data_IF_667223938189
#
_entry.id   IF_667223938189
#
_cell.length_a   1.000
_cell.length_b   1.000
_cell.length_c   1.000
_cell.angle_alpha   90.00
_cell.angle_beta   90.00
_cell.angle_gamma   90.00
#
_symmetry.space_group_name_H-M   'P 1'
#
loop_
_entity.id
_entity.type
_entity.pdbx_description
1 polymer ?
#
# COMPACT_ATOMS: atom_id res chain seq x y z
N UNK A 1 23.68 -4.19 9.73
CA UNK A 1 23.19 -2.24 9.89
C UNK A 1 23.62 -1.53 11.14
N UNK A 2 23.77 -0.48 11.08
CA UNK A 2 24.31 0.58 12.75
C UNK A 2 22.74 0.07 13.28
N UNK A 3 22.67 -0.11 14.83
CA UNK A 3 21.62 0.34 15.71
C UNK A 3 20.95 1.89 15.21
N UNK A 4 21.70 2.73 14.84
CA UNK A 4 21.06 4.10 14.71
C UNK A 4 20.03 4.08 13.52
N UNK A 5 20.49 3.63 12.75
CA UNK A 5 19.87 3.84 11.11
C UNK A 5 19.16 2.98 11.48
N UNK A 6 18.95 1.64 11.43
CA UNK A 6 17.53 0.54 12.01
C UNK A 6 16.86 1.42 12.69
N UNK A 7 17.07 1.80 13.78
CA UNK A 7 16.12 2.97 14.96
C UNK A 7 15.18 3.82 13.87
N UNK A 8 15.76 4.64 13.12
CA UNK A 8 15.69 5.55 12.02
C UNK A 8 14.42 5.14 11.12
N UNK A 9 14.70 3.50 10.69
CA UNK A 9 13.79 3.51 9.91
C UNK A 9 12.54 2.69 10.30
N UNK A 10 12.41 2.36 11.45
CA UNK A 10 11.45 1.71 12.18
C UNK A 10 10.88 3.24 12.41
N UNK A 11 11.11 4.05 13.07
CA UNK A 11 10.54 5.02 13.55
C UNK A 11 10.33 5.93 12.65
N UNK A 12 10.20 6.06 11.18
CA UNK A 12 10.19 6.52 9.75
C UNK A 12 8.69 5.89 9.09
N UNK A 13 9.27 4.69 9.65
CA UNK A 13 7.96 3.36 9.10
C UNK A 13 6.38 3.43 10.31
N UNK A 14 6.82 3.57 11.22
CA UNK A 14 5.92 4.00 12.15
C UNK A 14 5.26 5.49 11.51
N UNK A 15 5.95 7.03 11.72
CA UNK A 15 5.82 7.91 11.63
C UNK A 15 4.73 7.95 10.44
N UNK A 16 5.40 7.56 9.61
CA UNK A 16 4.40 7.49 8.33
C UNK A 16 3.46 6.93 7.93
N UNK A 17 3.15 5.62 9.03
CA UNK A 17 1.73 5.08 9.04
C UNK A 17 1.10 5.92 9.64
N UNK A 18 0.99 6.74 10.49
CA UNK A 18 0.53 7.52 11.85
C UNK A 18 0.04 8.88 10.78
N UNK A 19 0.82 9.26 10.00
CA UNK A 19 0.20 10.90 8.96
C UNK A 19 -0.57 9.81 7.93
N UNK A 20 -0.78 8.76 7.46
CA UNK A 20 -1.76 8.07 6.87
C UNK A 20 -3.02 8.26 7.11
N UNK A 21 -2.92 7.53 8.64
CA UNK A 21 -4.07 7.44 9.27
C UNK A 21 -5.12 8.70 9.67
N UNK A 22 -3.72 9.88 10.13
CA UNK A 22 -4.43 11.36 10.30
C UNK A 22 -4.43 12.32 9.52
N UNK A 23 -4.45 11.96 8.78
CA UNK A 23 -4.63 12.92 7.15
C UNK A 23 -5.68 12.79 6.59
N UNK A 24 -6.25 13.91 6.18
CA UNK A 24 -7.65 14.82 6.11
C UNK A 24 -7.70 14.84 4.36
N UNK A 25 -6.12 15.17 3.97
CA UNK A 25 -5.46 15.93 2.87
C UNK A 25 -5.34 14.98 1.65
N UNK A 26 -5.57 14.58 0.52
CA UNK A 26 -4.77 13.18 -0.53
C UNK A 26 -3.24 13.30 -0.63
N UNK A 27 -2.60 14.57 -0.89
CA UNK A 27 -1.27 14.95 -0.89
C UNK A 27 -0.47 14.55 0.44
N UNK A 28 -0.85 14.56 1.70
CA UNK A 28 -0.36 14.40 2.50
C UNK A 28 -0.47 12.91 2.96
N UNK A 29 -2.09 12.22 2.97
CA UNK A 29 -1.83 10.51 2.82
C UNK A 29 -0.64 9.67 1.88
N UNK A 30 -1.05 10.69 0.40
CA UNK A 30 0.14 10.22 -0.33
C UNK A 30 1.52 10.15 0.43
N UNK A 31 2.24 11.14 0.93
CA UNK A 31 3.43 11.79 1.08
C UNK A 31 3.72 10.56 2.57
N UNK A 32 2.80 10.28 3.02
CA UNK A 32 3.06 9.20 4.49
C UNK A 32 3.03 7.82 3.30
N UNK A 33 2.26 7.27 2.89
CA UNK A 33 2.35 5.82 1.73
C UNK A 33 3.92 6.14 1.34
N UNK A 34 4.55 6.96 0.59
CA UNK A 34 5.69 7.32 -0.34
C UNK A 34 7.17 6.98 1.13
N UNK A 35 6.73 7.64 2.01
CA UNK A 35 7.87 7.67 3.25
C UNK A 35 7.67 6.20 3.85
N UNK A 36 6.72 5.26 3.98
CA UNK A 36 6.52 3.96 4.40
C UNK A 36 7.32 2.90 3.33
N UNK A 37 6.60 3.11 2.11
CA UNK A 37 7.88 2.58 1.08
C UNK A 37 9.33 2.81 1.20
N UNK A 38 9.56 4.24 1.09
CA UNK A 38 11.38 4.30 0.87
C UNK A 38 11.86 3.93 2.63
N UNK A 39 10.80 3.78 3.56
CA UNK A 39 11.67 3.42 4.98
C UNK A 39 11.67 1.41 4.55
N UNK A 40 10.67 1.12 4.06
CA UNK A 40 11.21 -0.52 4.09
C UNK A 40 11.73 -0.60 3.35
N UNK A 41 12.32 -0.53 2.26
CA UNK A 41 13.10 -1.01 1.51
C UNK A 41 14.54 -1.47 1.79
N UNK A 42 15.29 -0.38 2.70
CA UNK A 42 16.57 -0.92 2.96
C UNK A 42 16.49 -2.03 4.29
N UNK A 43 15.53 -2.54 4.66
CA UNK A 43 15.36 -2.80 5.92
C UNK A 43 14.97 -4.65 4.95
N UNK A 44 14.29 -4.78 3.43
CA UNK A 44 14.04 -5.99 3.19
C UNK A 44 15.63 -6.42 2.62
N UNK A 45 16.37 -5.03 2.16
CA UNK A 45 17.52 -5.70 1.45
C UNK A 45 18.24 -6.22 2.43
N UNK A 46 18.19 -5.88 3.31
CA UNK A 46 19.44 -6.28 4.80
C UNK A 46 20.60 -7.43 4.70
N UNK A 47 19.49 -8.95 4.23
CA UNK A 47 20.40 -9.74 4.00
C UNK A 47 21.39 -9.91 3.20
N UNK A 48 21.26 -8.91 1.89
CA UNK A 48 22.07 -8.98 0.95
C UNK A 48 22.45 -10.53 0.16
N UNK A 49 21.18 -10.74 -0.14
CA UNK A 49 21.68 -12.03 -1.31
C UNK A 49 20.49 -11.53 -2.53
N UNK A 50 20.97 -12.15 -3.56
CA UNK A 50 20.17 -11.92 -4.53
C UNK A 50 18.57 -11.81 -4.66
N UNK A 51 18.24 -12.93 -3.90
CA UNK A 51 16.96 -13.17 -3.61
C UNK A 51 16.13 -11.67 -2.93
N UNK A 52 17.27 -11.16 -1.80
CA UNK A 52 16.32 -9.96 -1.28
C UNK A 52 16.43 -8.92 -2.10
N UNK A 53 17.47 -8.57 -3.03
CA UNK A 53 17.26 -7.02 -4.30
C UNK A 53 16.68 -7.63 -5.43
N UNK A 54 16.21 -8.92 -5.73
CA UNK A 54 14.74 -9.03 -6.24
C UNK A 54 13.36 -8.50 -5.29
N UNK A 55 13.23 -9.36 -4.03
CA UNK A 55 12.08 -8.95 -3.77
C UNK A 55 12.11 -7.71 -3.22
N UNK A 56 13.19 -6.88 -2.68
CA UNK A 56 13.16 -5.15 -2.59
C UNK A 56 12.60 -4.83 -4.24
N UNK A 57 13.65 -4.95 -5.22
CA UNK A 57 12.92 -4.03 -6.39
C UNK A 57 11.40 -4.45 -6.77
N UNK A 58 11.24 -5.51 -6.66
CA UNK A 58 9.53 -5.89 -7.18
C UNK A 58 8.35 -5.13 -6.00
N UNK A 59 9.03 -5.02 -4.83
CA UNK A 59 8.70 -4.52 -3.80
C UNK A 59 8.59 -2.55 -4.07
N UNK A 60 9.69 -2.56 -4.80
CA UNK A 60 9.80 -0.91 -5.21
C UNK A 60 8.88 -0.77 -6.25
N UNK A 61 8.99 -1.29 -7.21
CA UNK A 61 8.12 -0.85 -8.42
C UNK A 61 7.05 -1.46 -8.44
N UNK A 62 6.26 -2.08 -7.29
CA UNK A 62 5.15 -2.45 -7.44
C UNK A 62 3.95 -1.25 -6.74
N UNK A 63 4.86 -1.07 -5.56
CA UNK A 63 4.53 -0.03 -4.45
C UNK A 63 4.56 1.53 -4.79
N UNK A 64 5.31 2.16 -5.71
CA UNK A 64 5.58 3.14 -6.11
C UNK A 64 4.20 3.09 -7.41
N UNK A 65 3.78 2.30 -8.13
CA UNK A 65 2.87 2.35 -8.94
C UNK A 65 2.09 2.45 -8.65
N UNK A 66 1.43 1.96 -7.17
CA UNK A 66 0.30 2.24 -6.69
C UNK A 66 -0.27 3.43 -6.05
N UNK A 67 1.35 3.72 -5.27
CA UNK A 67 1.22 4.91 -5.20
C UNK A 67 1.25 6.43 -6.03
N UNK A 68 1.45 6.10 -7.16
CA UNK A 68 1.36 6.90 -8.48
C UNK A 68 -0.01 6.91 -8.95
N UNK A 69 -0.42 5.57 -9.10
CA UNK A 69 -2.42 5.60 -9.21
C UNK A 69 -3.41 6.67 -8.13
N UNK A 70 -2.40 6.27 -6.86
CA UNK A 70 -3.22 7.13 -5.43
C UNK A 70 -3.29 8.74 -6.07
N UNK A 71 -1.92 8.69 -6.49
CA UNK A 71 -2.10 10.27 -6.77
C UNK A 71 -2.59 10.74 -7.60
N UNK A 72 -2.63 9.96 -8.89
CA UNK A 72 -3.58 9.92 -10.38
C UNK A 72 -4.96 10.55 -9.92
N UNK A 73 -5.81 9.64 -9.02
CA UNK A 73 -7.08 9.25 -9.02
C UNK A 73 -7.15 10.29 -7.95
N UNK A 74 -6.61 10.85 -6.96
CA UNK A 74 -6.70 12.27 -5.91
C UNK A 74 -6.32 13.59 -6.73
N UNK A 75 -6.08 13.56 -8.02
CA UNK A 75 -5.58 14.60 -8.57
C UNK A 75 -7.04 14.62 -9.60
N UNK A 76 -7.77 13.50 -10.47
CA UNK A 76 -8.62 13.81 -11.11
C UNK A 76 -9.76 14.22 -10.01
N UNK A 77 -9.90 13.82 -8.94
CA UNK A 77 -11.14 13.86 -7.65
C UNK A 77 -10.97 15.58 -7.44
N UNK A 78 -9.44 15.92 -7.41
CA UNK A 78 -8.96 17.37 -6.95
C UNK A 78 -9.57 18.15 -8.52
N UNK A 79 -9.27 17.76 -9.86
CA UNK A 79 -9.67 18.68 -10.93
C UNK A 79 -11.19 18.69 -10.93
N UNK A 80 -11.95 17.47 -10.61
CA UNK A 80 -13.69 17.83 -10.75
C UNK A 80 -14.31 17.90 -9.49
N UNK A 81 -13.68 18.00 -8.07
CA UNK A 81 -14.15 18.56 -7.29
C UNK A 81 -13.65 19.93 -6.68
N UNK A 82 -12.89 20.68 -7.29
CA UNK A 82 -11.78 21.26 -6.60
C UNK A 82 -10.92 21.43 -5.40
N UNK A 83 -11.49 20.12 -4.54
CA UNK A 83 -10.98 19.95 -3.11
C UNK A 83 -10.04 18.13 -3.26
N UNK A 84 -9.42 18.95 -2.25
CA UNK A 84 -8.14 17.61 -1.75
C UNK A 84 -9.06 16.48 -0.62
N UNK A 85 -9.65 16.85 -0.39
CA UNK A 85 -10.25 16.20 1.09
C UNK A 85 -11.06 14.67 0.82
N UNK A 86 -9.80 13.99 1.78
CA UNK A 86 -10.17 12.36 1.15
C UNK A 86 -11.69 11.87 1.36
N UNK A 87 -12.62 12.40 2.04
CA UNK A 87 -13.77 12.02 2.63
C UNK A 87 -14.63 12.80 1.48
N UNK A 88 -14.32 13.68 0.51
CA UNK A 88 -15.46 14.39 -0.59
C UNK A 88 -14.60 13.82 -1.79
N UNK A 89 -15.45 12.60 -2.41
CA UNK A 89 -15.09 11.98 -3.85
C UNK A 89 -16.22 12.08 -4.75
N UNK A 90 -16.19 12.21 -5.81
CA UNK A 90 -17.10 12.47 -6.76
C UNK A 90 -17.44 12.34 -7.83
N UNK A 91 -16.66 11.55 -8.50
CA UNK A 91 -16.19 10.92 -9.66
C UNK A 91 -16.03 9.23 -9.49
N UNK A 92 -16.67 8.74 -10.68
CA UNK A 92 -16.56 7.08 -10.73
C UNK A 92 -15.67 6.77 -10.83
N UNK A 93 -14.74 7.39 -11.97
CA UNK A 93 -13.49 7.19 -12.62
C UNK A 93 -12.44 6.76 -11.30
N UNK A 94 -11.99 8.15 -10.36
CA UNK A 94 -11.53 8.07 -9.77
C UNK A 94 -11.62 7.27 -8.63
N UNK A 95 -12.66 6.80 -8.31
CA UNK A 95 -12.77 6.11 -7.21
C UNK A 95 -12.55 4.32 -7.40
N UNK A 96 -12.76 4.10 -8.94
CA UNK A 96 -12.27 2.98 -9.10
C UNK A 96 -10.46 3.01 -9.71
N UNK A 97 -10.24 3.74 -9.99
CA UNK A 97 -9.03 3.59 -10.03
C UNK A 97 -8.23 3.56 -8.65
N UNK A 98 -8.28 4.74 -7.37
CA UNK A 98 -8.54 4.40 -6.35
C UNK A 98 -8.84 3.10 -5.72
N UNK A 99 -9.53 2.29 -5.99
CA UNK A 99 -9.59 1.34 -5.62
C UNK A 99 -8.70 0.19 -5.75
N UNK A 100 -8.35 0.34 -6.93
CA UNK A 100 -7.48 -0.82 -7.89
C UNK A 100 -6.37 -0.39 -7.26
N UNK A 101 -6.13 0.74 -7.02
CA UNK A 101 -4.62 1.09 -6.68
C UNK A 101 -4.37 0.56 -4.87
N UNK A 102 -5.35 0.51 -3.82
CA UNK A 102 -5.41 0.27 -2.82
C UNK A 102 -5.23 -1.35 -2.44
N UNK A 103 -6.23 -2.16 -3.78
CA UNK A 103 -5.90 -3.39 -3.90
C UNK A 103 -4.56 -4.00 -4.36
N UNK A 104 -3.96 -3.21 -5.35
CA UNK A 104 -2.70 -3.63 -5.38
C UNK A 104 -1.71 -3.42 -4.82
N UNK A 105 -1.78 -2.61 -3.51
CA UNK A 105 -0.68 -1.79 -2.40
C UNK A 105 -1.15 -2.83 -1.13
N UNK A 106 -2.44 -3.52 -1.37
CA UNK A 106 -2.75 -4.76 -0.42
C UNK A 106 -2.67 -6.14 -0.63
N UNK A 107 -2.13 -6.01 -1.91
CA UNK A 107 -1.34 -7.31 -2.30
C UNK A 107 -2.71 -8.52 -2.53
N UNK A 108 -4.13 -7.72 -3.01
CA UNK A 108 -5.22 -8.45 -2.94
C UNK A 108 -5.66 -8.84 -4.42
N UNK A 109 -6.19 -10.59 -4.62
CA UNK A 109 -6.05 -10.57 -5.93
C UNK A 109 -7.53 -9.91 -6.60
N UNK A 110 -7.01 -9.23 -8.10
CA UNK A 110 -6.21 -10.24 -8.51
C UNK A 110 -4.40 -9.98 -8.68
N UNK A 111 -4.40 -8.95 -8.16
CA UNK A 111 -3.01 -8.18 -8.07
C UNK A 111 -2.30 -9.02 -6.70
N UNK A 112 -2.20 -10.47 -6.56
CA UNK A 112 -1.67 -11.23 -5.41
C UNK A 112 -0.68 -11.51 -5.58
N UNK A 113 0.41 -11.59 -6.79
CA UNK A 113 1.29 -12.22 -7.40
C UNK A 113 2.60 -12.13 -6.52
N UNK A 114 2.55 -10.60 -6.41
CA UNK A 114 4.00 -10.37 -5.75
C UNK A 114 4.20 -10.27 -4.12
N UNK A 115 3.07 -10.65 -3.34
CA UNK A 115 3.25 -10.86 -2.32
C UNK A 115 3.77 -11.97 -1.72
N UNK A 116 3.99 -13.32 -2.37
CA UNK A 116 4.34 -14.55 -1.90
C UNK A 116 6.02 -14.65 -1.75
N UNK A 117 6.03 -13.92 -3.73
CA UNK A 117 7.70 -13.61 -3.79
C UNK A 117 8.34 -12.60 -3.05
N UNK A 118 8.11 -12.15 -2.13
CA UNK A 118 8.70 -11.07 -1.72
C UNK A 118 9.00 -11.43 -0.18
N UNK A 119 7.58 -11.89 0.21
CA UNK A 119 7.97 -12.90 1.74
C UNK A 119 9.21 -14.01 1.59
N UNK A 120 8.88 -14.63 0.28
CA UNK A 120 9.85 -15.34 0.25
C UNK A 120 11.24 -15.15 0.64
N UNK A 121 11.51 -14.32 -0.55
CA UNK A 121 12.84 -13.63 -0.46
C UNK A 121 13.02 -12.23 0.83
N UNK A 122 12.32 -12.24 1.82
CA UNK A 122 12.52 -11.94 3.25
C UNK A 122 13.04 -12.51 3.97
N UNK A 123 13.75 -11.74 5.44
CA UNK A 123 13.73 -12.71 6.56
C UNK A 123 12.45 -12.79 7.09
N UNK A 124 12.01 -13.96 8.33
CA UNK A 124 10.99 -13.84 9.20
C UNK A 124 10.54 -12.48 9.56
N UNK A 125 11.16 -11.72 10.52
CA UNK A 125 10.85 -10.57 11.15
C UNK A 125 10.34 -9.76 9.71
N UNK A 126 10.87 -9.25 8.76
CA UNK A 126 10.76 -8.40 7.85
C UNK A 126 9.61 -8.91 6.89
N UNK A 127 9.27 -10.29 6.54
CA UNK A 127 7.84 -10.63 6.50
C UNK A 127 6.73 -10.67 6.92
N UNK A 128 6.86 -10.66 8.51
CA UNK A 128 6.08 -10.13 9.54
C UNK A 128 5.53 -8.82 9.32
N UNK A 129 6.72 -7.93 9.50
CA UNK A 129 6.27 -6.63 9.23
C UNK A 129 5.35 -6.26 7.87
N UNK A 130 5.68 -6.70 6.94
CA UNK A 130 4.84 -6.49 5.62
C UNK A 130 3.76 -7.47 5.59
N UNK A 131 3.44 -8.67 6.67
CA UNK A 131 1.95 -9.37 6.59
C UNK A 131 1.10 -8.25 7.27
N UNK A 132 1.82 -7.63 8.18
CA UNK A 132 1.03 -6.88 9.16
C UNK A 132 1.23 -5.23 9.25
N UNK A 133 2.04 -5.03 9.55
CA UNK A 133 2.71 -3.41 9.51
C UNK A 133 2.12 -2.55 8.03
N UNK A 134 2.43 -3.00 6.97
CA UNK A 134 2.26 -2.61 5.90
C UNK A 134 0.91 -2.32 5.99
N UNK A 135 -0.03 -3.25 5.98
CA UNK A 135 -1.08 -3.46 5.68
C UNK A 135 -2.38 -1.79 6.64
N UNK A 136 -1.56 -1.55 7.62
CA UNK A 136 -2.71 -0.93 8.36
C UNK A 136 -2.69 0.84 7.36
N UNK A 137 -1.68 1.40 6.97
CA UNK A 137 -1.97 2.41 6.06
C UNK A 137 -2.94 2.16 4.89
N UNK A 138 -2.92 1.84 4.31
CA UNK A 138 -3.47 1.47 2.64
C UNK A 138 -5.43 0.82 3.47
N UNK A 139 -5.38 -0.19 4.55
CA UNK A 139 -6.44 -0.45 4.74
C UNK A 139 -7.31 1.31 5.50
N UNK A 140 -6.72 1.98 6.46
CA UNK A 140 -7.36 3.28 6.89
C UNK A 140 -7.91 4.19 5.60
N UNK A 141 -6.83 3.64 4.83
CA UNK A 141 -7.46 4.42 2.73
C UNK A 141 -8.67 4.33 2.88
N UNK A 142 -8.87 2.43 2.98
CA UNK A 142 -9.80 2.00 1.88
C UNK A 142 -11.04 1.98 3.32
N UNK A 143 -10.96 2.14 4.50
CA UNK A 143 -12.00 2.96 5.60
C UNK A 143 -13.18 4.06 5.26
N UNK A 144 -11.61 5.20 4.87
CA UNK A 144 -11.94 6.54 4.51
C UNK A 144 -12.79 6.92 3.65
N UNK A 145 -12.52 5.86 2.61
CA UNK A 145 -13.40 6.05 1.40
C UNK A 145 -14.43 4.95 0.76
N UNK A 146 -15.35 4.48 1.57
CA UNK A 146 -15.60 3.55 1.69
C UNK A 146 -17.21 3.71 1.12
N UNK A 147 -17.61 5.14 1.52
CA UNK A 147 -18.69 5.53 1.27
C UNK A 147 -18.96 5.66 -0.41
N UNK A 148 -17.51 5.83 -0.81
CA UNK A 148 -17.66 5.84 -2.46
C UNK A 148 -17.14 5.13 -3.74
N UNK A 149 -16.59 4.18 -2.71
CA UNK A 149 -15.98 2.41 -3.85
C UNK A 149 -17.56 2.04 -3.94
N UNK A 150 -17.14 1.44 -5.13
CA UNK A 150 -18.54 0.11 -5.26
C UNK A 150 -18.17 -1.01 -4.31
N UNK A 151 -19.25 -1.45 -3.97
CA UNK A 151 -19.59 -2.24 -3.12
C UNK A 151 -19.06 -4.11 -3.67
N UNK A 152 -20.13 -3.80 -4.79
CA UNK A 152 -19.88 -5.09 -5.36
C UNK A 152 -18.39 -5.40 -6.20
N UNK A 153 -17.57 -4.34 -6.36
CA UNK A 153 -16.37 -5.04 -6.89
C UNK A 153 -15.07 -4.60 -5.88
N UNK A 154 -15.23 -4.36 -4.42
CA UNK A 154 -14.62 -4.66 -3.74
C UNK A 154 -15.03 -6.10 -2.66
N UNK A 155 -16.02 -6.61 -2.82
CA UNK A 155 -16.66 -7.96 -2.73
C UNK A 155 -16.47 -8.79 -3.52
N UNK A 156 -16.71 -8.73 -5.05
CA UNK A 156 -15.67 -9.62 -5.89
C UNK A 156 -14.25 -9.60 -5.74
N UNK A 157 -13.57 -8.29 -5.66
CA UNK A 157 -11.89 -8.58 -5.50
C UNK A 157 -11.53 -9.55 -4.08
N UNK A 158 -12.62 -9.22 -3.02
CA UNK A 158 -12.25 -9.88 -2.02
C UNK A 158 -12.46 -11.56 -1.82
N UNK A 159 -13.65 -12.12 -2.47
CA UNK A 159 -14.08 -13.26 -2.66
C UNK A 159 -13.42 -13.71 -3.68
N UNK A 160 -13.11 -13.35 -4.37
CA UNK A 160 -11.59 -14.12 -5.82
C UNK A 160 -10.13 -14.11 -4.59
N UNK A 161 -10.20 -12.86 -3.56
CA UNK A 161 -8.56 -13.46 -2.86
C UNK A 161 -8.90 -14.43 -1.91
N UNK A 162 -10.13 -14.52 -1.58
CA UNK A 162 -10.44 -15.93 -0.49
C UNK A 162 -9.94 -16.98 -1.46
N UNK A 163 -10.80 -17.10 -2.62
CA UNK A 163 -10.66 -18.38 -3.27
C UNK A 163 -9.21 -18.95 -3.55
N UNK A 164 -8.49 -17.97 -4.54
CA UNK A 164 -7.00 -17.92 -4.41
C UNK A 164 -6.25 -18.02 -3.21
N UNK A 165 -6.51 -17.46 -2.32
CA UNK A 165 -5.76 -17.80 -0.78
C UNK A 165 -6.04 -19.43 -0.88
N UNK A 166 -7.21 -19.76 -0.59
CA UNK A 166 -7.58 -21.32 -0.09
C UNK A 166 -7.10 -22.41 -1.07
N UNK A 167 -6.80 -21.99 -2.42
CA UNK A 167 -6.59 -22.86 -3.43
C UNK A 167 -4.81 -22.70 -3.08
N UNK A 168 -4.58 -21.42 -3.02
CA UNK A 168 -2.84 -21.53 -2.55
C UNK A 168 -2.29 -22.83 -1.52
N UNK A 169 -2.87 -22.68 -0.14
CA UNK A 169 -2.63 -22.77 0.67
C UNK A 169 -2.55 -22.22 1.97
#
# INVERSE_FOLDING_TARGET
MNPLVWGLLVSTLSTSTIITMSSHHWLLAWLGLELNTLSILPIIMKPQHPRATEATTKYFLIQTTAAALILFASTLNAWDSGNWNISLSSSTLSNTILLSAILLKLGVAPAHLWYPDIIQGSNMTTALVISTWQKLAPLTLLYLTINHISSTAALLATSISVLVGGWGG
#
